data_IF_309086628589
#
_entry.id   IF_309086628589
#
_cell.length_a   1.000
_cell.length_b   1.000
_cell.length_c   1.000
_cell.angle_alpha   90.00
_cell.angle_beta   90.00
_cell.angle_gamma   90.00
#
_symmetry.space_group_name_H-M   'P 1'
#
loop_
_entity.id
_entity.type
_entity.pdbx_description
1 polymer ?
#
# COMPACT_ATOMS: atom_id res chain seq x y z
N UNK A 1 -6.74 33.76 -49.30
CA UNK A 1 -5.92 34.73 -48.58
C UNK A 1 -6.85 35.48 -47.54
N UNK A 2 -6.06 35.59 -46.63
CA UNK A 2 -7.02 36.60 -45.38
C UNK A 2 -7.13 35.71 -44.24
N UNK A 3 -6.73 34.85 -43.56
CA UNK A 3 -6.19 35.89 -42.37
C UNK A 3 -7.08 36.47 -41.42
N UNK A 4 -7.90 35.81 -40.04
CA UNK A 4 -7.94 36.75 -38.75
C UNK A 4 -7.70 35.50 -37.59
N UNK A 5 -6.20 35.26 -37.04
CA UNK A 5 -6.17 34.70 -35.76
C UNK A 5 -6.90 35.64 -34.59
N UNK A 6 -7.78 35.46 -33.78
CA UNK A 6 -8.69 36.01 -32.74
C UNK A 6 -8.43 35.44 -31.13
N UNK A 7 -7.03 35.16 -30.78
CA UNK A 7 -7.09 34.58 -30.01
C UNK A 7 -7.79 34.85 -28.57
N UNK A 8 -9.15 34.07 -27.86
CA UNK A 8 -9.85 34.28 -26.80
C UNK A 8 -9.14 33.55 -25.49
N UNK A 9 -8.09 34.24 -24.55
CA UNK A 9 -7.80 34.06 -23.70
C UNK A 9 -8.98 34.88 -23.19
N UNK A 10 -9.83 34.08 -21.65
CA UNK A 10 -10.29 34.20 -20.85
C UNK A 10 -11.00 33.60 -19.94
N UNK A 11 -9.91 33.40 -18.60
CA UNK A 11 -10.75 33.06 -17.16
C UNK A 11 -10.84 31.92 -17.26
N UNK A 12 -10.04 30.64 -16.54
CA UNK A 12 -10.47 29.82 -15.74
C UNK A 12 -11.21 29.98 -14.10
N UNK A 13 -12.43 30.12 -14.15
CA UNK A 13 -12.91 30.15 -12.90
C UNK A 13 -13.01 28.14 -12.70
N UNK A 14 -12.44 28.07 -11.93
CA UNK A 14 -12.78 26.68 -11.65
C UNK A 14 -13.57 26.83 -10.50
N UNK A 15 -14.65 26.04 -11.07
CA UNK A 15 -15.52 25.79 -9.34
C UNK A 15 -14.95 24.87 -8.34
N UNK A 16 -15.01 25.39 -7.68
CA UNK A 16 -13.81 24.94 -6.26
C UNK A 16 -14.76 23.73 -5.91
N UNK A 17 -14.89 22.79 -6.36
CA UNK A 17 -15.35 21.35 -6.11
C UNK A 17 -15.11 21.32 -4.66
N UNK A 18 -15.97 21.84 -3.59
CA UNK A 18 -15.38 20.92 -2.69
C UNK A 18 -16.27 19.81 -2.55
N UNK A 19 -15.83 18.69 -2.82
CA UNK A 19 -15.70 17.47 -2.83
C UNK A 19 -15.36 16.79 -1.42
N UNK A 20 -17.11 16.89 -0.55
CA UNK A 20 -17.00 17.08 0.88
C UNK A 20 -17.11 15.72 0.88
N UNK A 21 -15.48 14.82 0.60
CA UNK A 21 -15.42 13.51 0.52
C UNK A 21 -15.97 13.23 2.31
N UNK A 22 -16.42 12.03 2.75
CA UNK A 22 -17.48 11.82 4.15
C UNK A 22 -15.70 11.29 4.56
N UNK A 23 -14.99 11.95 5.55
CA UNK A 23 -13.92 11.46 6.38
C UNK A 23 -14.25 10.57 7.42
N UNK A 24 -13.98 8.89 6.85
CA UNK A 24 -14.67 7.88 7.53
C UNK A 24 -14.91 7.01 6.07
N UNK A 25 -14.62 6.42 5.25
CA UNK A 25 -13.82 5.39 4.89
C UNK A 25 -13.81 3.98 5.57
N UNK A 26 -14.59 2.97 5.77
CA UNK A 26 -14.18 2.01 6.47
C UNK A 26 -12.58 1.84 7.21
N UNK A 27 -12.02 2.19 8.10
CA UNK A 27 -10.40 1.79 8.70
C UNK A 27 -10.18 0.21 8.14
N UNK A 28 -9.46 -0.98 7.49
CA UNK A 28 -9.51 -1.66 6.85
C UNK A 28 -8.62 -2.65 8.43
N UNK A 29 -8.79 -1.75 9.68
CA UNK A 29 -7.65 -2.52 10.24
C UNK A 29 -8.59 -2.67 11.81
N UNK A 30 -9.82 -2.43 11.98
CA UNK A 30 -10.78 -2.88 13.25
C UNK A 30 -11.52 -3.58 13.61
N UNK A 31 -11.46 -4.92 12.78
CA UNK A 31 -12.05 -5.96 12.53
C UNK A 31 -11.45 -6.93 12.31
N UNK A 32 -10.38 -7.69 12.81
CA UNK A 32 -10.08 -8.63 12.81
C UNK A 32 -9.48 -9.06 14.16
N UNK A 33 -9.19 -10.57 14.53
CA UNK A 33 -9.94 -11.47 15.40
C UNK A 33 -10.66 -11.18 16.44
N UNK A 34 -10.54 -9.68 16.94
CA UNK A 34 -11.91 -9.52 18.43
C UNK A 34 -13.53 -10.10 18.31
N UNK A 35 -14.30 -10.07 16.88
CA UNK A 35 -15.20 -10.51 16.78
C UNK A 35 -15.38 -11.54 17.39
N UNK A 36 -14.42 -12.57 17.00
CA UNK A 36 -14.47 -14.11 17.52
C UNK A 36 -14.17 -14.78 18.51
N UNK A 37 -13.19 -13.71 19.39
CA UNK A 37 -12.55 -14.00 20.73
C UNK A 37 -13.84 -13.87 21.38
N UNK A 38 -15.21 -13.52 21.52
CA UNK A 38 -15.85 -13.28 22.27
C UNK A 38 -17.23 -14.54 22.07
N UNK A 39 -17.14 -15.12 20.85
CA UNK A 39 -17.57 -16.39 20.62
C UNK A 39 -17.17 -18.11 21.35
N UNK A 40 -16.47 -17.82 21.82
CA UNK A 40 -15.79 -18.58 22.91
C UNK A 40 -15.76 -19.86 22.07
N UNK A 41 -15.06 -19.92 20.81
CA UNK A 41 -14.96 -20.93 20.30
C UNK A 41 -14.10 -22.44 20.59
N UNK A 42 -14.50 -23.46 20.12
CA UNK A 42 -13.81 -24.59 20.58
C UNK A 42 -12.32 -24.28 19.97
N UNK A 43 -10.84 -25.50 20.02
CA UNK A 43 -9.40 -25.06 19.58
C UNK A 43 -9.56 -25.21 17.87
N UNK A 44 -10.37 -26.44 17.22
CA UNK A 44 -10.83 -26.83 15.82
C UNK A 44 -11.70 -25.81 15.08
N UNK A 45 -12.75 -25.01 15.83
CA UNK A 45 -13.48 -24.01 15.30
C UNK A 45 -12.13 -22.58 15.44
N UNK A 46 -11.36 -22.55 16.02
CA UNK A 46 -10.22 -21.42 16.01
C UNK A 46 -9.41 -21.71 14.48
N UNK A 47 -9.08 -22.81 15.01
CA UNK A 47 -8.40 -23.51 13.37
C UNK A 47 -8.90 -23.15 11.96
N UNK A 48 -10.31 -23.60 11.99
CA UNK A 48 -10.68 -23.40 10.82
C UNK A 48 -10.61 -21.89 10.57
N UNK A 49 -11.52 -20.85 11.36
CA UNK A 49 -11.77 -19.48 11.61
C UNK A 49 -10.37 -19.12 11.30
N UNK A 50 -8.71 -19.37 11.53
CA UNK A 50 -7.89 -19.15 11.34
C UNK A 50 -7.55 -19.32 9.72
N UNK A 51 -7.95 -20.59 9.63
CA UNK A 51 -7.81 -21.19 7.72
C UNK A 51 -7.94 -20.55 6.58
N UNK A 52 -9.77 -20.08 7.12
CA UNK A 52 -11.00 -19.25 6.66
C UNK A 52 -10.16 -17.81 6.34
N UNK A 53 -10.04 -17.41 7.60
CA UNK A 53 -9.32 -15.77 7.23
C UNK A 53 -8.18 -15.64 6.65
N UNK A 54 -7.00 -16.50 7.08
CA UNK A 54 -6.03 -16.60 5.63
C UNK A 54 -6.64 -16.78 4.22
N UNK A 55 -7.04 -17.58 3.97
CA UNK A 55 -7.88 -17.93 2.83
C UNK A 55 -8.80 -16.52 2.11
N UNK A 56 -9.54 -15.98 2.89
CA UNK A 56 -9.93 -14.39 2.86
C UNK A 56 -8.98 -13.65 2.22
N UNK A 57 -8.02 -13.82 3.37
CA UNK A 57 -6.64 -12.38 2.84
C UNK A 57 -5.97 -12.67 1.43
N UNK A 58 -5.97 -14.30 1.14
CA UNK A 58 -5.23 -14.53 0.01
C UNK A 58 -6.12 -14.21 -1.14
N UNK A 59 -7.31 -14.44 -1.18
CA UNK A 59 -8.40 -14.33 -2.51
C UNK A 59 -8.32 -12.49 -2.50
N UNK A 60 -8.57 -12.01 -1.24
CA UNK A 60 -8.68 -10.39 -1.61
C UNK A 60 -7.30 -9.96 -2.33
N UNK A 61 -6.06 -10.35 -2.08
CA UNK A 61 -4.72 -9.65 -2.47
C UNK A 61 -5.11 -10.41 -4.07
N UNK A 62 -5.48 -12.05 -4.68
CA UNK A 62 -4.99 -12.04 -5.55
C UNK A 62 -6.10 -11.35 -6.69
N UNK A 63 -7.56 -11.44 -5.93
CA UNK A 63 -8.39 -10.35 -6.75
C UNK A 63 -7.84 -9.17 -7.18
N UNK A 64 -7.56 -8.04 -6.13
CA UNK A 64 -6.57 -6.71 -6.61
C UNK A 64 -5.57 -7.23 -7.44
N UNK A 65 -4.92 -8.26 -7.30
CA UNK A 65 -3.77 -8.28 -8.70
C UNK A 65 -4.02 -8.45 -9.54
N UNK A 66 -4.96 -9.28 -10.29
CA UNK A 66 -5.41 -9.94 -11.18
C UNK A 66 -5.74 -8.57 -12.00
N UNK A 67 -6.24 -6.79 -11.50
CA UNK A 67 -6.63 -5.73 -11.67
C UNK A 67 -5.49 -5.05 -11.87
N UNK A 68 -4.68 -4.84 -10.68
CA UNK A 68 -3.77 -3.87 -11.51
C UNK A 68 -2.93 -4.90 -12.13
N UNK A 69 -2.33 -6.15 -12.59
CA UNK A 69 -1.73 -6.52 -13.28
C UNK A 69 -2.43 -5.92 -15.13
N UNK A 70 -3.78 -5.71 -14.95
CA UNK A 70 -3.72 -5.33 -16.42
C UNK A 70 -3.60 -3.74 -16.32
N UNK A 71 -3.04 -3.05 -15.26
CA UNK A 71 -2.31 -1.72 -15.66
C UNK A 71 -1.10 -1.68 -16.63
N UNK A 72 -1.30 -0.68 -17.64
CA UNK A 72 -0.05 -0.38 -18.25
C UNK A 72 1.11 -0.32 -17.69
N UNK A 73 2.28 -0.74 -17.58
CA UNK A 73 3.45 -0.48 -16.99
C UNK A 73 3.83 1.12 -16.64
N UNK A 74 4.02 1.88 -17.50
CA UNK A 74 3.74 3.55 -17.00
C UNK A 74 3.00 3.62 -15.74
N UNK A 75 1.62 3.25 -15.73
CA UNK A 75 0.50 3.62 -14.53
C UNK A 75 1.19 3.08 -13.10
N UNK A 76 1.57 1.46 -13.38
CA UNK A 76 2.20 0.77 -12.78
C UNK A 76 3.37 1.40 -12.02
N UNK A 77 4.22 2.03 -12.58
CA UNK A 77 5.81 2.67 -12.04
C UNK A 77 5.09 3.77 -11.50
N UNK A 78 3.95 4.59 -12.20
CA UNK A 78 3.47 6.28 -11.01
C UNK A 78 3.04 5.60 -10.08
N UNK A 79 2.19 4.51 -9.86
CA UNK A 79 1.69 4.78 -8.19
C UNK A 79 2.84 3.63 -7.27
N UNK A 80 3.59 2.83 -8.18
CA UNK A 80 4.78 3.06 -7.05
C UNK A 80 5.44 3.68 -6.72
N UNK A 81 5.41 4.96 -7.25
CA UNK A 81 6.59 6.12 -7.28
C UNK A 81 5.60 7.04 -5.88
N UNK A 82 4.42 6.88 -6.42
CA UNK A 82 3.49 7.85 -5.40
C UNK A 82 3.71 7.29 -3.86
N UNK A 83 3.07 5.86 -3.83
CA UNK A 83 3.68 5.05 -2.89
C UNK A 83 4.93 5.33 -2.06
N UNK A 84 5.69 5.18 -2.97
CA UNK A 84 7.51 4.79 -2.26
C UNK A 84 7.63 7.07 -1.47
N UNK A 85 6.83 8.15 -2.57
CA UNK A 85 7.09 9.08 -1.87
C UNK A 85 5.92 9.45 -0.70
N UNK A 86 4.78 8.55 -0.86
CA UNK A 86 3.40 8.98 0.35
C UNK A 86 4.26 8.07 1.66
N UNK A 87 4.81 7.07 1.65
CA UNK A 87 5.70 6.39 2.37
C UNK A 87 6.66 7.26 3.20
N UNK A 88 7.95 7.71 2.20
CA UNK A 88 8.49 9.02 2.52
C UNK A 88 8.24 9.94 3.63
N UNK A 89 7.49 10.51 3.15
CA UNK A 89 6.45 11.69 3.79
C UNK A 89 5.80 11.48 5.03
N UNK A 90 4.66 10.15 4.86
CA UNK A 90 4.80 9.61 6.57
C UNK A 90 5.82 9.38 7.38
N UNK A 91 6.90 8.65 6.87
CA UNK A 91 7.88 8.52 7.60
C UNK A 91 8.90 9.62 8.47
N UNK A 92 8.70 10.68 7.39
CA UNK A 92 9.39 12.32 7.91
C UNK A 92 8.17 12.56 9.54
N UNK A 93 7.17 12.74 9.06
CA UNK A 93 5.92 13.20 9.69
C UNK A 93 5.97 12.50 10.99
N UNK A 94 6.22 11.30 11.09
CA UNK A 94 6.29 10.69 12.31
C UNK A 94 7.46 10.78 12.84
N UNK A 95 8.81 10.57 12.24
CA UNK A 95 10.04 11.06 12.95
C UNK A 95 9.53 12.47 13.13
N UNK A 96 9.23 13.14 13.18
CA UNK A 96 9.13 14.90 13.91
C UNK A 96 8.34 15.06 14.87
N UNK A 97 7.52 13.80 15.10
CA UNK A 97 7.00 13.38 16.28
C UNK A 97 7.56 13.01 17.41
N UNK A 98 8.70 12.27 17.04
CA UNK A 98 9.33 11.65 18.27
C UNK A 98 10.38 12.58 18.84
N UNK A 99 10.59 12.46 20.46
CA UNK A 99 12.03 12.77 20.92
C UNK A 99 13.37 12.30 20.37
N UNK A 100 14.26 12.75 21.42
CA UNK A 100 15.51 11.84 20.74
C UNK A 100 15.70 10.99 20.56
N UNK A 101 15.34 10.59 21.98
CA UNK A 101 15.74 8.76 22.22
C UNK A 101 15.01 7.85 21.23
N UNK A 102 13.90 8.13 21.27
CA UNK A 102 12.86 7.64 19.72
C UNK A 102 13.07 7.91 18.74
N UNK A 103 13.88 9.18 18.55
CA UNK A 103 14.37 8.91 17.10
C UNK A 103 15.38 7.71 16.59
N UNK A 104 15.91 8.26 17.56
CA UNK A 104 17.37 7.03 17.62
C UNK A 104 17.19 5.74 16.80
N UNK A 105 15.84 5.23 17.89
CA UNK A 105 15.67 3.78 17.97
C UNK A 105 14.98 3.36 16.53
N UNK A 106 14.21 4.84 16.24
CA UNK A 106 13.34 4.36 15.12
C UNK A 106 14.26 4.58 13.83
N UNK A 107 15.41 5.20 13.72
CA UNK A 107 16.21 5.13 12.76
C UNK A 107 17.12 3.86 12.53
N UNK A 108 17.60 3.31 13.67
CA UNK A 108 17.64 2.17 13.68
C UNK A 108 17.14 0.81 13.30
N UNK A 109 15.74 1.06 13.29
CA UNK A 109 14.60 0.16 12.98
C UNK A 109 14.25 0.30 11.77
N UNK A 110 14.30 1.94 11.06
CA UNK A 110 14.50 1.61 9.84
C UNK A 110 15.83 0.81 8.82
N UNK A 111 16.84 1.43 9.29
CA UNK A 111 17.53 1.07 8.90
C UNK A 111 17.76 -1.13 8.71
N UNK A 112 17.32 -1.46 9.71
CA UNK A 112 17.62 -2.85 9.77
C UNK A 112 16.37 -3.15 8.89
N UNK A 113 15.33 -2.67 8.87
CA UNK A 113 13.93 -2.93 7.49
C UNK A 113 14.30 -2.94 6.55
N UNK A 114 15.13 -2.16 5.91
CA UNK A 114 15.81 -2.04 4.75
C UNK A 114 16.99 -2.55 4.26
N UNK A 115 17.61 -3.05 5.18
CA UNK A 115 18.85 -4.55 5.12
C UNK A 115 17.84 -5.81 5.03
N UNK A 116 16.46 -6.06 5.57
CA UNK A 116 16.36 -7.01 5.47
C UNK A 116 15.01 -7.29 3.88
N UNK A 117 14.58 -6.08 4.00
CA UNK A 117 14.11 -6.24 1.97
C UNK A 117 14.94 -6.04 1.29
N UNK A 118 16.59 -5.71 1.53
CA UNK A 118 17.61 -6.27 0.77
C UNK A 118 17.91 -7.67 0.73
N UNK A 119 17.91 -8.47 1.57
CA UNK A 119 17.85 -9.55 1.40
C UNK A 119 16.98 -10.49 1.03
N UNK A 120 16.04 -9.85 1.48
CA UNK A 120 14.87 -10.82 1.00
C UNK A 120 14.34 -10.47 -0.74
N UNK A 121 14.71 -9.11 -1.25
CA UNK A 121 15.25 -9.05 -2.93
C UNK A 121 16.41 -10.15 -3.36
N UNK A 122 17.40 -10.11 -2.83
CA UNK A 122 18.04 -11.19 -3.01
C UNK A 122 18.09 -12.76 -2.82
N UNK A 123 17.08 -13.18 -2.06
CA UNK A 123 16.61 -14.40 -2.02
C UNK A 123 15.36 -14.74 -2.97
N UNK A 124 14.69 -13.72 -3.01
CA UNK A 124 13.62 -13.89 -3.98
C UNK A 124 14.22 -13.82 -5.25
N UNK A 125 15.27 -13.25 -5.92
CA UNK A 125 16.42 -13.51 -7.27
C UNK A 125 16.87 -14.98 -7.22
N UNK A 126 17.72 -15.42 -6.15
CA UNK A 126 18.00 -16.55 -5.89
C UNK A 126 17.44 -17.66 -6.28
N UNK A 127 16.26 -17.89 -5.46
CA UNK A 127 14.66 -18.23 -5.79
C UNK A 127 14.27 -18.60 -7.13
N UNK A 128 13.71 -17.82 -7.66
CA UNK A 128 13.66 -17.59 -9.12
C UNK A 128 14.62 -18.12 -10.29
N UNK A 129 16.35 -18.04 -9.85
CA UNK A 129 17.16 -18.85 -10.74
C UNK A 129 16.97 -20.05 -10.29
N UNK A 130 17.02 -20.59 -9.06
CA UNK A 130 16.62 -22.22 -8.83
C UNK A 130 15.60 -22.93 -9.75
N UNK A 131 14.49 -22.14 -9.11
CA UNK A 131 13.28 -22.61 -9.78
C UNK A 131 13.51 -22.55 -11.38
N UNK A 132 14.22 -21.67 -12.39
CA UNK A 132 14.33 -21.82 -13.47
C UNK A 132 15.39 -22.67 -13.79
N UNK A 133 16.36 -23.44 -13.26
CA UNK A 133 17.40 -24.50 -13.51
C UNK A 133 16.42 -25.62 -12.64
N UNK A 134 15.77 -25.36 -12.40
CA UNK A 134 14.85 -27.40 -11.82
C UNK A 134 13.59 -27.65 -12.98
N UNK A 135 13.38 -26.48 -13.73
CA UNK A 135 12.41 -26.53 -14.80
C UNK A 135 12.83 -26.60 -16.49
#
# INVERSE_FOLDING_TARGET
MRKTLTALLFVATLPTLAMAMPEGGPRPHERGPEMFKELNLSKEQRQEVRKLMGEQMKSRHDITRRYLDKLPEAEKQAMKKDLDKAREDNQKALRALLNPEQQKAFDEHQKKMEARRAEMKEFKAWKAEKDKKAS
#
